data_IF_814957744779
#
_entry.id   IF_814957744779
#
_cell.length_a   1.000
_cell.length_b   1.000
_cell.length_c   1.000
_cell.angle_alpha   90.00
_cell.angle_beta   90.00
_cell.angle_gamma   90.00
#
_symmetry.space_group_name_H-M   'P 1'
#
loop_
_entity.id
_entity.type
_entity.pdbx_description
1 polymer ?
2 non-polymer ?
3 non-polymer ?
4 non-polymer ?
5 non-polymer ?
6 non-polymer ?
7 water ?
#
# COMPACT_ATOMS: atom_id res chain seq x y z
N UNK A 1 28.73 -5.97 3.05
CA UNK A 1 27.90 -5.99 4.26
C UNK A 1 28.05 -4.75 5.14
N UNK A 2 27.00 -3.92 5.26
CA UNK A 2 26.99 -2.65 5.98
C UNK A 2 25.56 -2.44 6.43
N UNK A 3 25.33 -2.05 7.67
CA UNK A 3 23.94 -1.86 8.12
C UNK A 3 23.63 -0.43 8.53
N UNK A 4 24.44 0.52 8.07
CA UNK A 4 24.22 1.95 8.28
C UNK A 4 23.51 2.54 7.08
N UNK A 5 22.68 3.53 7.34
CA UNK A 5 22.12 4.32 6.26
C UNK A 5 23.17 5.34 5.81
N UNK A 6 23.22 5.60 4.50
CA UNK A 6 24.00 6.71 3.98
C UNK A 6 23.44 8.04 4.49
N UNK A 7 24.23 9.12 4.34
CA UNK A 7 23.69 10.42 4.73
C UNK A 7 22.47 10.78 3.89
N UNK A 8 22.53 10.45 2.60
CA UNK A 8 21.42 10.72 1.71
C UNK A 8 20.16 10.01 2.22
N UNK A 9 20.31 8.74 2.58
CA UNK A 9 19.19 7.93 3.04
C UNK A 9 18.66 8.45 4.37
N UNK A 10 19.58 8.72 5.31
CA UNK A 10 19.20 9.33 6.59
C UNK A 10 18.42 10.64 6.38
N UNK A 11 18.85 11.49 5.45
CA UNK A 11 18.13 12.74 5.18
C UNK A 11 16.73 12.49 4.61
N UNK A 12 16.60 11.55 3.68
CA UNK A 12 15.29 11.20 3.11
C UNK A 12 14.35 10.75 4.23
N UNK A 13 14.84 9.82 5.07
CA UNK A 13 14.02 9.38 6.19
C UNK A 13 13.62 10.56 7.07
N UNK A 14 14.59 11.39 7.46
CA UNK A 14 14.29 12.38 8.49
C UNK A 14 13.38 13.46 7.91
N UNK A 15 13.56 13.82 6.64
CA UNK A 15 12.64 14.80 6.04
C UNK A 15 11.20 14.25 5.97
N UNK A 16 11.05 12.97 5.63
CA UNK A 16 9.69 12.40 5.53
C UNK A 16 9.05 12.31 6.91
N UNK A 17 9.88 12.00 7.95
CA UNK A 17 9.39 11.86 9.29
C UNK A 17 8.91 13.20 9.81
N UNK A 18 9.69 14.25 9.54
CA UNK A 18 9.26 15.59 9.93
C UNK A 18 7.97 15.96 9.25
N UNK A 19 7.85 15.69 7.94
CA UNK A 19 6.60 16.01 7.26
C UNK A 19 5.42 15.22 7.84
N UNK A 20 5.61 13.91 8.11
CA UNK A 20 4.51 13.14 8.67
C UNK A 20 4.11 13.69 10.04
N UNK A 21 5.10 14.03 10.91
CA UNK A 21 4.78 14.50 12.27
C UNK A 21 4.18 15.89 12.27
N UNK A 22 4.80 16.80 11.54
CA UNK A 22 4.45 18.22 11.63
C UNK A 22 3.32 18.64 10.71
N UNK A 23 3.06 17.93 9.62
CA UNK A 23 1.99 18.28 8.72
C UNK A 23 0.83 17.26 8.79
N UNK A 24 1.12 15.98 8.55
CA UNK A 24 0.00 15.01 8.46
C UNK A 24 -0.59 14.64 9.84
N UNK A 25 0.26 14.51 10.85
CA UNK A 25 -0.20 14.05 12.13
C UNK A 25 -0.96 15.12 12.92
N UNK A 26 -0.79 16.40 12.57
CA UNK A 26 -1.33 17.50 13.35
C UNK A 26 -2.73 17.46 13.98
N UNK A 27 -3.76 17.26 13.22
CA UNK A 27 -5.14 17.30 13.67
C UNK A 27 -5.65 15.93 13.23
N UNK A 28 -4.78 14.91 13.29
CA UNK A 28 -5.18 13.58 12.82
C UNK A 28 -6.33 13.02 13.64
N UNK A 29 -6.30 13.22 14.96
CA UNK A 29 -7.36 12.62 15.79
C UNK A 29 -8.75 13.10 15.34
N UNK A 30 -8.90 14.39 15.02
CA UNK A 30 -10.19 14.85 14.53
C UNK A 30 -10.61 14.18 13.24
N UNK A 31 -9.67 14.05 12.31
CA UNK A 31 -10.02 13.43 11.04
C UNK A 31 -10.37 11.97 11.26
N UNK A 32 -9.61 11.29 12.11
CA UNK A 32 -9.86 9.88 12.37
C UNK A 32 -11.24 9.69 13.01
N UNK A 33 -11.58 10.53 13.98
CA UNK A 33 -12.89 10.46 14.64
C UNK A 33 -14.02 10.65 13.68
N UNK A 34 -13.87 11.57 12.74
CA UNK A 34 -14.93 11.87 11.79
C UNK A 34 -14.86 11.02 10.53
N UNK A 35 -13.91 10.06 10.47
CA UNK A 35 -13.71 9.25 9.28
C UNK A 35 -13.51 10.09 8.02
N UNK A 36 -12.68 11.14 8.14
CA UNK A 36 -12.40 12.09 7.05
C UNK A 36 -11.08 11.71 6.37
N UNK A 37 -11.11 11.64 5.04
CA UNK A 37 -9.90 11.60 4.22
C UNK A 37 -9.81 13.00 3.59
N UNK A 38 -8.84 13.78 4.05
CA UNK A 38 -8.71 15.17 3.62
C UNK A 38 -7.98 15.18 2.28
N UNK A 39 -8.70 15.43 1.17
CA UNK A 39 -8.02 15.40 -0.11
C UNK A 39 -7.02 16.57 -0.24
N UNK A 40 -7.25 17.72 0.44
CA UNK A 40 -6.23 18.79 0.38
C UNK A 40 -4.93 18.37 1.07
N UNK A 41 -5.05 17.65 2.20
CA UNK A 41 -3.88 17.16 2.87
C UNK A 41 -3.20 16.06 2.06
N UNK A 42 -4.01 15.15 1.51
CA UNK A 42 -3.48 14.11 0.63
C UNK A 42 -2.65 14.73 -0.51
N UNK A 43 -3.18 15.77 -1.15
CA UNK A 43 -2.44 16.41 -2.24
C UNK A 43 -1.13 17.04 -1.75
N UNK A 44 -1.12 17.62 -0.54
CA UNK A 44 0.16 18.13 -0.01
C UNK A 44 1.17 17.01 0.18
N UNK A 45 0.70 15.85 0.71
CA UNK A 45 1.60 14.73 0.90
C UNK A 45 2.11 14.21 -0.44
N UNK A 46 1.24 14.10 -1.43
CA UNK A 46 1.63 13.62 -2.76
C UNK A 46 2.71 14.52 -3.33
N UNK A 47 2.45 15.83 -3.31
CA UNK A 47 3.41 16.79 -3.86
C UNK A 47 4.71 16.85 -3.08
N UNK A 48 4.66 16.67 -1.74
CA UNK A 48 5.87 16.61 -0.95
C UNK A 48 6.80 15.52 -1.48
N UNK A 49 6.25 14.42 -2.00
CA UNK A 49 7.10 13.38 -2.55
C UNK A 49 6.60 11.97 -2.35
N UNK A 50 5.52 11.79 -1.57
CA UNK A 50 5.08 10.42 -1.30
C UNK A 50 4.45 9.79 -2.56
N UNK A 51 4.07 10.59 -3.57
CA UNK A 51 3.54 10.02 -4.81
C UNK A 51 4.62 9.89 -5.91
N UNK A 52 5.91 10.02 -5.55
CA UNK A 52 6.99 10.03 -6.55
C UNK A 52 7.67 8.69 -6.76
N UNK A 53 8.11 8.01 -5.69
CA UNK A 53 8.73 6.72 -5.87
C UNK A 53 9.87 6.79 -6.87
N UNK A 54 9.96 5.80 -7.76
CA UNK A 54 11.03 5.76 -8.75
C UNK A 54 10.83 6.66 -9.98
N UNK A 55 9.80 7.51 -10.02
CA UNK A 55 9.52 8.29 -11.23
C UNK A 55 10.66 9.26 -11.52
N UNK A 56 11.00 9.38 -12.81
CA UNK A 56 12.07 10.27 -13.24
C UNK A 56 11.74 11.75 -13.06
N UNK A 57 12.80 12.57 -13.07
CA UNK A 57 12.65 14.02 -13.00
C UNK A 57 11.77 14.53 -14.14
N UNK A 58 11.86 13.92 -15.33
CA UNK A 58 11.05 14.33 -16.46
C UNK A 58 9.57 14.48 -16.11
N UNK A 59 9.09 13.70 -15.15
CA UNK A 59 7.65 13.68 -14.82
C UNK A 59 7.39 14.17 -13.40
N UNK A 60 8.38 14.80 -12.78
CA UNK A 60 8.22 15.41 -11.48
C UNK A 60 8.69 14.55 -10.31
N UNK A 61 9.27 13.41 -10.56
CA UNK A 61 9.77 12.57 -9.49
C UNK A 61 11.20 12.87 -9.13
N UNK A 62 11.72 12.10 -8.17
CA UNK A 62 13.10 12.28 -7.71
C UNK A 62 14.01 11.14 -8.12
N UNK A 63 13.53 10.18 -8.91
CA UNK A 63 14.28 8.97 -9.29
C UNK A 63 14.83 8.26 -8.05
N UNK A 64 13.99 8.10 -7.04
CA UNK A 64 14.36 7.31 -5.87
C UNK A 64 14.42 5.82 -6.22
N UNK A 65 15.32 5.10 -5.55
CA UNK A 65 15.30 3.65 -5.67
C UNK A 65 14.26 3.05 -4.70
N UNK A 66 14.18 1.72 -4.70
CA UNK A 66 13.19 1.04 -3.86
C UNK A 66 13.51 1.23 -2.39
N UNK A 67 14.78 1.14 -2.03
CA UNK A 67 15.11 1.31 -0.62
C UNK A 67 14.80 2.73 -0.15
N UNK A 68 15.13 3.74 -0.97
CA UNK A 68 14.82 5.12 -0.58
C UNK A 68 13.32 5.32 -0.44
N UNK A 69 12.55 4.77 -1.39
CA UNK A 69 11.09 4.86 -1.34
C UNK A 69 10.54 4.20 -0.07
N UNK A 70 11.09 3.05 0.27
CA UNK A 70 10.69 2.34 1.49
C UNK A 70 11.04 3.14 2.74
N UNK A 71 12.21 3.78 2.76
CA UNK A 71 12.55 4.59 3.94
C UNK A 71 11.55 5.72 4.09
N UNK A 72 11.18 6.39 2.97
CA UNK A 72 10.23 7.49 3.09
C UNK A 72 8.94 7.02 3.71
N UNK A 73 8.49 5.83 3.30
CA UNK A 73 7.19 5.35 3.72
C UNK A 73 7.28 4.76 5.13
N UNK A 74 8.41 4.21 5.54
CA UNK A 74 8.60 3.82 6.93
C UNK A 74 8.45 5.03 7.84
N UNK A 75 9.12 6.14 7.46
CA UNK A 75 8.99 7.38 8.22
C UNK A 75 7.54 7.84 8.33
N UNK A 76 6.81 7.79 7.20
CA UNK A 76 5.39 8.14 7.18
C UNK A 76 4.59 7.29 8.16
N UNK A 77 4.86 5.98 8.14
CA UNK A 77 4.14 5.07 9.06
C UNK A 77 4.46 5.35 10.53
N UNK A 78 5.71 5.72 10.83
CA UNK A 78 6.06 6.03 12.22
C UNK A 78 5.54 7.39 12.66
N UNK A 79 5.49 8.35 11.74
CA UNK A 79 5.20 9.71 12.17
C UNK A 79 3.77 10.16 12.13
N UNK A 80 2.90 9.54 11.33
CA UNK A 80 1.52 9.99 11.26
C UNK A 80 0.57 8.92 11.74
N UNK A 81 -0.33 9.27 12.66
CA UNK A 81 -1.37 8.33 13.08
C UNK A 81 -2.43 8.06 12.01
N UNK A 82 -2.55 8.92 11.00
CA UNK A 82 -3.61 8.83 9.99
C UNK A 82 -3.17 7.81 8.94
N UNK A 83 -3.17 6.55 9.38
CA UNK A 83 -2.71 5.47 8.53
C UNK A 83 -3.67 5.28 7.35
N UNK A 84 -4.96 5.59 7.52
CA UNK A 84 -5.84 5.48 6.34
C UNK A 84 -5.44 6.40 5.20
N UNK A 85 -5.08 7.66 5.53
CA UNK A 85 -4.57 8.58 4.51
C UNK A 85 -3.28 8.06 3.91
N UNK A 86 -2.38 7.52 4.75
CA UNK A 86 -1.11 7.01 4.23
C UNK A 86 -1.33 5.82 3.30
N UNK A 87 -2.25 4.93 3.68
CA UNK A 87 -2.55 3.76 2.84
C UNK A 87 -3.08 4.23 1.49
N UNK A 88 -4.00 5.22 1.52
CA UNK A 88 -4.57 5.73 0.27
C UNK A 88 -3.48 6.25 -0.66
N UNK A 89 -2.57 7.03 -0.09
CA UNK A 89 -1.46 7.61 -0.84
C UNK A 89 -0.54 6.54 -1.41
N UNK A 90 -0.22 5.52 -0.61
CA UNK A 90 0.68 4.48 -1.11
C UNK A 90 0.01 3.61 -2.19
N UNK A 91 -1.29 3.37 -2.09
CA UNK A 91 -2.01 2.65 -3.14
C UNK A 91 -1.95 3.43 -4.46
N UNK A 92 -2.20 4.73 -4.40
CA UNK A 92 -2.04 5.58 -5.56
C UNK A 92 -0.64 5.49 -6.17
N UNK A 93 0.39 5.59 -5.31
CA UNK A 93 1.77 5.50 -5.78
C UNK A 93 2.06 4.16 -6.41
N UNK A 94 1.78 3.06 -5.66
CA UNK A 94 2.30 1.76 -6.10
C UNK A 94 1.45 1.09 -7.17
N UNK A 95 0.14 1.26 -7.13
CA UNK A 95 -0.73 0.53 -8.03
C UNK A 95 -1.13 1.37 -9.23
N UNK A 96 -0.81 2.68 -9.21
CA UNK A 96 -1.25 3.51 -10.33
C UNK A 96 -0.12 4.33 -10.93
N UNK A 97 0.57 5.15 -10.11
CA UNK A 97 1.72 5.93 -10.59
C UNK A 97 2.77 5.02 -11.19
N UNK A 98 3.15 3.97 -10.47
CA UNK A 98 4.32 3.19 -10.89
C UNK A 98 4.05 2.38 -12.16
N UNK A 99 2.93 1.65 -12.32
CA UNK A 99 2.70 1.00 -13.62
C UNK A 99 2.57 1.98 -14.78
N UNK A 100 1.96 3.16 -14.59
CA UNK A 100 1.92 4.13 -15.69
C UNK A 100 3.35 4.56 -16.09
N UNK A 101 4.18 4.86 -15.10
CA UNK A 101 5.56 5.25 -15.39
C UNK A 101 6.32 4.11 -16.06
N UNK A 102 6.15 2.88 -15.56
CA UNK A 102 6.97 1.79 -16.06
C UNK A 102 6.50 1.24 -17.40
N UNK A 103 5.21 1.34 -17.74
CA UNK A 103 4.71 0.69 -18.94
C UNK A 103 3.98 1.64 -19.87
N UNK A 104 3.67 2.86 -19.45
CA UNK A 104 2.88 3.74 -20.29
C UNK A 104 3.65 4.20 -21.52
N UNK A 105 2.89 4.48 -22.59
CA UNK A 105 3.51 5.12 -23.75
C UNK A 105 3.96 6.56 -23.44
N UNK A 106 4.84 7.09 -24.28
CA UNK A 106 5.20 8.50 -24.14
C UNK A 106 3.99 9.39 -24.14
N UNK A 107 3.02 9.10 -25.03
CA UNK A 107 1.82 9.92 -25.14
C UNK A 107 1.01 9.90 -23.84
N UNK A 108 0.83 8.70 -23.29
CA UNK A 108 -0.02 8.57 -22.11
C UNK A 108 0.67 9.15 -20.88
N UNK A 109 1.97 8.91 -20.75
CA UNK A 109 2.71 9.53 -19.65
C UNK A 109 2.70 11.05 -19.80
N UNK A 110 2.86 11.55 -21.02
CA UNK A 110 2.87 13.00 -21.19
C UNK A 110 1.55 13.62 -20.79
N UNK A 111 0.44 12.93 -21.03
CA UNK A 111 -0.86 13.50 -20.69
C UNK A 111 -1.15 13.41 -19.19
N UNK A 112 -0.78 12.29 -18.50
CA UNK A 112 -1.32 12.02 -17.14
C UNK A 112 -0.28 11.88 -16.03
N UNK A 113 0.95 11.49 -16.34
CA UNK A 113 1.83 10.99 -15.28
C UNK A 113 2.26 12.09 -14.32
N UNK A 114 2.68 13.27 -14.81
CA UNK A 114 3.07 14.30 -13.87
C UNK A 114 1.91 14.72 -12.99
N UNK A 115 0.66 14.71 -13.51
CA UNK A 115 -0.48 15.07 -12.68
C UNK A 115 -0.67 14.05 -11.56
N UNK A 116 -0.41 12.76 -11.83
CA UNK A 116 -0.54 11.77 -10.75
C UNK A 116 0.59 11.94 -9.73
N UNK A 117 1.80 12.24 -10.23
CA UNK A 117 2.99 12.38 -9.41
C UNK A 117 2.87 13.55 -8.44
N UNK A 118 2.22 14.65 -8.86
CA UNK A 118 2.04 15.81 -7.98
C UNK A 118 0.73 15.75 -7.19
N UNK A 119 -0.08 14.74 -7.44
CA UNK A 119 -1.37 14.59 -6.77
C UNK A 119 -2.44 15.53 -7.29
N UNK A 120 -2.17 16.24 -8.39
CA UNK A 120 -3.24 16.96 -9.05
C UNK A 120 -4.41 16.04 -9.41
N UNK A 121 -4.12 14.78 -9.84
CA UNK A 121 -5.17 13.81 -10.09
C UNK A 121 -4.95 12.64 -9.13
N UNK A 122 -6.00 12.17 -8.55
CA UNK A 122 -5.95 10.98 -7.68
C UNK A 122 -6.32 9.76 -8.50
N UNK A 123 -5.64 8.62 -8.28
CA UNK A 123 -5.91 7.45 -9.11
C UNK A 123 -6.30 6.25 -8.23
N UNK A 124 -7.16 5.37 -8.78
CA UNK A 124 -7.51 4.08 -8.15
C UNK A 124 -7.17 2.96 -9.13
N UNK A 125 -6.67 1.81 -8.62
CA UNK A 125 -6.48 0.66 -9.48
C UNK A 125 -7.59 -0.37 -9.25
N UNK A 126 -8.10 -0.96 -10.33
CA UNK A 126 -9.28 -1.79 -10.23
C UNK A 126 -8.97 -3.10 -10.96
N UNK A 127 -8.66 -4.13 -10.19
CA UNK A 127 -8.40 -5.47 -10.70
C UNK A 127 -9.39 -6.47 -10.13
N UNK A 128 -9.61 -6.41 -8.81
CA UNK A 128 -10.45 -7.42 -8.14
C UNK A 128 -11.89 -7.40 -8.56
N UNK A 129 -12.51 -8.60 -8.69
CA UNK A 129 -13.90 -8.83 -9.01
C UNK A 129 -14.55 -9.75 -8.00
N UNK A 130 -15.88 -9.80 -7.96
CA UNK A 130 -16.57 -10.70 -7.02
C UNK A 130 -16.12 -12.14 -7.13
N UNK A 131 -15.78 -12.62 -8.32
CA UNK A 131 -15.29 -14.00 -8.47
C UNK A 131 -13.81 -14.08 -8.83
N UNK A 132 -13.04 -13.02 -8.67
CA UNK A 132 -11.63 -13.07 -8.96
C UNK A 132 -10.90 -12.24 -7.91
N UNK A 133 -10.47 -12.89 -6.82
CA UNK A 133 -9.69 -12.20 -5.78
C UNK A 133 -8.27 -12.73 -5.80
N UNK A 134 -8.02 -13.79 -5.00
CA UNK A 134 -6.73 -14.46 -5.12
C UNK A 134 -6.52 -15.01 -6.54
N UNK A 135 -7.59 -15.51 -7.15
CA UNK A 135 -7.55 -16.03 -8.52
C UNK A 135 -7.77 -14.85 -9.49
N UNK A 136 -6.84 -13.88 -9.43
CA UNK A 136 -7.15 -12.57 -10.03
C UNK A 136 -7.19 -12.68 -11.55
N UNK A 137 -6.44 -13.65 -12.12
CA UNK A 137 -6.31 -13.67 -13.58
C UNK A 137 -7.48 -14.42 -14.19
N UNK A 138 -8.40 -14.92 -13.35
CA UNK A 138 -9.71 -15.38 -13.84
C UNK A 138 -10.74 -14.25 -13.87
N UNK A 139 -10.30 -13.00 -13.77
CA UNK A 139 -11.25 -11.90 -13.91
C UNK A 139 -11.99 -12.02 -15.23
N UNK A 140 -13.22 -11.53 -15.20
CA UNK A 140 -14.13 -11.68 -16.32
C UNK A 140 -14.47 -10.37 -16.99
N UNK A 141 -14.09 -9.21 -16.41
CA UNK A 141 -14.32 -7.94 -17.16
C UNK A 141 -13.69 -8.05 -18.55
N UNK A 142 -14.38 -7.49 -19.57
CA UNK A 142 -13.92 -7.65 -20.94
C UNK A 142 -13.70 -6.28 -21.57
N UNK A 143 -12.58 -6.13 -22.24
CA UNK A 143 -12.25 -4.92 -23.02
C UNK A 143 -12.19 -5.47 -24.45
N UNK A 144 -13.34 -5.48 -25.12
CA UNK A 144 -13.42 -6.11 -26.44
C UNK A 144 -12.89 -5.17 -27.52
N UNK A 145 -11.81 -5.52 -28.22
CA UNK A 145 -11.25 -4.60 -29.23
C UNK A 145 -12.30 -4.23 -30.25
N UNK A 146 -12.28 -2.97 -30.66
CA UNK A 146 -13.22 -2.50 -31.68
C UNK A 146 -12.51 -1.42 -32.44
N UNK A 147 -13.16 -0.94 -33.48
CA UNK A 147 -12.62 0.18 -34.21
C UNK A 147 -12.41 1.34 -33.26
N UNK A 148 -11.17 1.83 -33.20
CA UNK A 148 -10.84 2.97 -32.39
C UNK A 148 -10.41 2.68 -30.95
N UNK A 149 -10.59 1.42 -30.46
CA UNK A 149 -10.17 1.19 -29.08
C UNK A 149 -10.86 -0.07 -28.55
N UNK A 150 -11.64 0.05 -27.46
CA UNK A 150 -12.22 -1.11 -26.78
C UNK A 150 -13.59 -0.77 -26.26
N UNK A 151 -14.45 -1.77 -26.14
CA UNK A 151 -15.71 -1.67 -25.40
C UNK A 151 -15.54 -2.43 -24.07
N UNK A 152 -15.71 -1.73 -22.95
CA UNK A 152 -15.42 -2.28 -21.61
C UNK A 152 -16.70 -2.56 -20.82
N UNK A 153 -16.81 -3.79 -20.30
CA UNK A 153 -17.94 -4.16 -19.46
C UNK A 153 -17.42 -4.98 -18.29
N UNK A 154 -18.05 -4.81 -17.14
CA UNK A 154 -17.64 -5.63 -15.99
C UNK A 154 -17.85 -4.90 -14.68
N UNK A 155 -17.42 -5.58 -13.58
CA UNK A 155 -17.61 -5.01 -12.27
C UNK A 155 -16.38 -5.25 -11.42
N UNK A 156 -15.92 -4.22 -10.71
CA UNK A 156 -14.71 -4.35 -9.88
C UNK A 156 -15.11 -3.99 -8.46
N UNK A 157 -14.50 -4.67 -7.47
CA UNK A 157 -14.90 -4.44 -6.08
C UNK A 157 -13.65 -4.23 -5.25
N UNK A 158 -13.87 -3.67 -4.04
CA UNK A 158 -12.80 -3.40 -3.06
C UNK A 158 -11.79 -2.37 -3.60
N UNK A 159 -12.25 -1.34 -4.29
CA UNK A 159 -11.32 -0.48 -5.02
C UNK A 159 -10.96 0.72 -4.13
N UNK A 160 -9.76 0.69 -3.57
CA UNK A 160 -9.28 1.78 -2.73
C UNK A 160 -9.26 3.09 -3.54
N UNK A 161 -9.78 4.16 -2.96
CA UNK A 161 -9.76 5.51 -3.56
C UNK A 161 -10.81 5.65 -4.62
N UNK A 162 -11.62 4.63 -4.93
CA UNK A 162 -12.56 4.86 -6.04
C UNK A 162 -13.48 6.05 -5.80
N UNK A 163 -14.01 6.29 -4.58
CA UNK A 163 -14.95 7.42 -4.44
C UNK A 163 -14.26 8.77 -4.59
N UNK A 164 -12.94 8.84 -4.55
CA UNK A 164 -12.26 10.12 -4.68
C UNK A 164 -11.36 10.20 -5.90
N UNK A 165 -11.33 9.18 -6.77
CA UNK A 165 -10.33 9.15 -7.83
C UNK A 165 -10.79 9.98 -9.03
N UNK A 166 -9.83 10.61 -9.69
CA UNK A 166 -10.05 11.24 -10.99
C UNK A 166 -9.80 10.29 -12.16
N UNK A 167 -8.94 9.29 -11.97
CA UNK A 167 -8.65 8.36 -13.05
C UNK A 167 -8.56 6.96 -12.43
N UNK A 168 -8.78 5.99 -13.29
CA UNK A 168 -8.80 4.60 -12.85
C UNK A 168 -7.85 3.81 -13.74
N UNK A 169 -6.98 3.00 -13.13
CA UNK A 169 -6.12 2.05 -13.84
C UNK A 169 -6.87 0.73 -13.79
N UNK A 170 -7.40 0.22 -14.90
CA UNK A 170 -8.31 -0.90 -14.81
C UNK A 170 -7.73 -2.06 -15.62
N UNK A 171 -8.04 -3.27 -15.16
CA UNK A 171 -7.57 -4.49 -15.81
C UNK A 171 -8.78 -5.27 -16.32
N UNK A 172 -8.67 -5.78 -17.57
CA UNK A 172 -9.81 -6.44 -18.17
C UNK A 172 -9.27 -7.35 -19.26
N UNK A 173 -10.08 -8.34 -19.66
CA UNK A 173 -9.63 -9.30 -20.66
C UNK A 173 -9.82 -8.75 -22.09
N UNK A 174 -8.73 -8.61 -22.80
CA UNK A 174 -8.78 -8.40 -24.25
C UNK A 174 -8.85 -9.73 -25.00
N UNK A 175 -8.49 -10.83 -24.34
CA UNK A 175 -8.70 -12.16 -24.91
C UNK A 175 -9.25 -13.01 -23.77
N UNK A 176 -10.59 -13.17 -23.66
CA UNK A 176 -11.15 -13.90 -22.52
C UNK A 176 -10.86 -15.40 -22.55
N UNK A 177 -10.27 -15.92 -23.64
CA UNK A 177 -9.88 -17.33 -23.68
C UNK A 177 -8.70 -17.64 -22.77
N UNK A 178 -7.87 -16.65 -22.44
CA UNK A 178 -6.69 -16.88 -21.62
C UNK A 178 -6.87 -16.19 -20.27
N UNK A 179 -5.94 -16.49 -19.36
CA UNK A 179 -6.02 -15.95 -18.02
C UNK A 179 -5.03 -14.81 -17.95
N UNK A 180 -3.90 -15.05 -17.28
CA UNK A 180 -2.82 -14.07 -17.14
C UNK A 180 -2.46 -13.39 -18.47
N UNK A 181 -2.35 -14.15 -19.54
CA UNK A 181 -1.97 -13.61 -20.85
C UNK A 181 -3.11 -12.96 -21.63
N UNK A 182 -4.35 -13.03 -21.14
CA UNK A 182 -5.43 -12.35 -21.83
C UNK A 182 -5.79 -11.00 -21.24
N UNK A 183 -5.09 -10.55 -20.19
CA UNK A 183 -5.41 -9.31 -19.48
C UNK A 183 -4.67 -8.18 -20.14
N UNK A 184 -5.36 -7.02 -20.28
CA UNK A 184 -4.68 -5.76 -20.60
C UNK A 184 -5.05 -4.72 -19.56
N UNK A 185 -4.24 -3.66 -19.53
CA UNK A 185 -4.42 -2.55 -18.59
C UNK A 185 -4.81 -1.29 -19.35
N UNK A 186 -5.65 -0.46 -18.73
CA UNK A 186 -6.12 0.79 -19.35
C UNK A 186 -6.21 1.88 -18.31
N UNK A 187 -6.10 3.12 -18.75
CA UNK A 187 -6.44 4.27 -17.90
C UNK A 187 -7.76 4.84 -18.39
N UNK A 188 -8.73 5.05 -17.49
CA UNK A 188 -10.00 5.69 -17.89
C UNK A 188 -10.29 6.85 -16.92
N UNK A 189 -11.06 7.83 -17.39
CA UNK A 189 -11.33 9.00 -16.55
C UNK A 189 -12.69 8.94 -15.88
N UNK A 190 -12.73 9.46 -14.64
CA UNK A 190 -13.99 9.70 -13.94
C UNK A 190 -14.94 10.44 -14.88
N UNK A 191 -16.19 10.01 -14.95
CA UNK A 191 -17.15 10.77 -15.76
C UNK A 191 -17.31 10.27 -17.19
N UNK A 192 -16.43 9.40 -17.66
CA UNK A 192 -16.63 8.79 -18.98
C UNK A 192 -17.96 8.03 -19.03
N UNK A 193 -18.70 8.14 -20.15
CA UNK A 193 -20.02 7.49 -20.20
C UNK A 193 -19.88 5.99 -19.97
N UNK A 194 -20.77 5.47 -19.11
CA UNK A 194 -20.80 4.04 -18.75
C UNK A 194 -20.01 3.68 -17.49
N UNK A 195 -19.25 4.60 -16.92
CA UNK A 195 -18.51 4.35 -15.67
C UNK A 195 -19.38 4.74 -14.49
N UNK A 196 -19.76 3.75 -13.65
CA UNK A 196 -20.59 4.03 -12.50
C UNK A 196 -19.74 3.72 -11.26
N UNK A 197 -19.30 4.75 -10.56
CA UNK A 197 -18.52 4.57 -9.33
C UNK A 197 -19.50 4.47 -8.18
N UNK A 198 -19.43 3.38 -7.40
CA UNK A 198 -20.34 3.24 -6.27
C UNK A 198 -20.04 4.20 -5.13
N UNK A 199 -21.05 4.37 -4.26
CA UNK A 199 -20.90 5.10 -3.01
C UNK A 199 -19.88 4.40 -2.09
N UNK A 200 -19.18 5.19 -1.29
CA UNK A 200 -18.23 4.63 -0.34
C UNK A 200 -18.91 3.54 0.50
N UNK A 201 -18.21 2.43 0.70
CA UNK A 201 -18.72 1.34 1.53
C UNK A 201 -17.93 1.36 2.84
N UNK A 202 -18.57 1.63 3.97
CA UNK A 202 -17.82 1.81 5.23
C UNK A 202 -17.18 0.51 5.69
N UNK A 203 -16.12 0.71 6.47
CA UNK A 203 -15.45 -0.44 7.09
C UNK A 203 -14.85 0.04 8.41
N UNK A 204 -14.63 -0.88 9.33
CA UNK A 204 -14.01 -0.56 10.62
C UNK A 204 -12.50 -0.51 10.51
N UNK A 205 -11.89 -1.32 9.66
CA UNK A 205 -10.43 -1.25 9.44
C UNK A 205 -10.12 -0.13 8.44
N UNK A 206 -9.01 0.59 8.66
CA UNK A 206 -8.61 1.68 7.71
C UNK A 206 -9.84 2.54 7.39
N UNK A 207 -10.56 2.97 8.47
CA UNK A 207 -11.96 3.36 8.26
C UNK A 207 -12.14 4.67 7.51
N UNK A 208 -11.13 5.54 7.47
CA UNK A 208 -11.27 6.76 6.67
C UNK A 208 -10.65 6.63 5.28
N UNK A 209 -10.18 5.45 4.90
CA UNK A 209 -9.67 5.26 3.56
C UNK A 209 -10.80 4.75 2.68
N UNK A 210 -11.34 5.53 1.72
CA UNK A 210 -12.58 5.13 1.05
C UNK A 210 -12.31 4.02 0.05
N UNK A 211 -13.25 3.10 -0.06
CA UNK A 211 -13.27 2.20 -1.21
C UNK A 211 -14.71 1.99 -1.62
N UNK A 212 -14.90 1.47 -2.85
CA UNK A 212 -16.25 1.15 -3.31
C UNK A 212 -16.12 0.19 -4.50
N UNK A 213 -17.28 -0.14 -5.06
CA UNK A 213 -17.33 -0.95 -6.29
C UNK A 213 -17.33 0.03 -7.47
N UNK A 214 -16.89 -0.42 -8.62
CA UNK A 214 -17.18 0.35 -9.85
C UNK A 214 -17.77 -0.60 -10.90
N UNK A 215 -18.70 -0.09 -11.70
CA UNK A 215 -19.29 -0.91 -12.75
C UNK A 215 -19.03 -0.25 -14.10
N UNK A 216 -18.68 -1.06 -15.08
CA UNK A 216 -18.48 -0.62 -16.46
C UNK A 216 -19.65 -1.11 -17.29
N UNK A 217 -20.41 -0.17 -17.88
CA UNK A 217 -21.48 -0.52 -18.81
C UNK A 217 -21.19 0.09 -20.19
N UNK A 218 -20.66 -0.73 -21.09
CA UNK A 218 -20.34 -0.34 -22.48
C UNK A 218 -19.49 0.94 -22.57
N UNK A 219 -18.45 1.02 -21.74
CA UNK A 219 -17.51 2.12 -21.81
C UNK A 219 -16.69 2.01 -23.08
N UNK A 220 -16.55 3.13 -23.81
CA UNK A 220 -15.58 3.15 -24.90
C UNK A 220 -14.22 3.64 -24.40
N UNK A 221 -13.19 2.79 -24.53
CA UNK A 221 -11.82 3.16 -24.19
C UNK A 221 -11.08 3.49 -25.48
N UNK A 222 -10.64 4.74 -25.69
CA UNK A 222 -9.85 5.03 -26.88
C UNK A 222 -8.54 4.25 -26.87
N UNK A 223 -8.12 3.81 -28.05
CA UNK A 223 -6.85 3.08 -28.20
C UNK A 223 -5.67 3.66 -27.40
N UNK A 224 -5.50 4.98 -27.37
CA UNK A 224 -4.32 5.56 -26.74
C UNK A 224 -4.31 5.41 -25.22
N UNK A 225 -5.41 4.94 -24.62
CA UNK A 225 -5.47 4.82 -23.17
C UNK A 225 -5.13 3.40 -22.68
N UNK A 226 -4.74 2.50 -23.58
CA UNK A 226 -4.18 1.23 -23.13
C UNK A 226 -2.81 1.50 -22.55
N UNK A 227 -2.53 0.88 -21.40
CA UNK A 227 -1.23 0.99 -20.72
C UNK A 227 -0.42 -0.25 -21.13
N UNK A 228 0.77 -0.04 -21.70
CA UNK A 228 1.65 -1.12 -22.18
C UNK A 228 1.04 -1.82 -23.39
N UNK A 229 1.49 -3.06 -23.63
CA UNK A 229 1.10 -3.78 -24.83
C UNK A 229 -0.20 -4.56 -24.62
N UNK A 230 -0.84 -4.91 -25.74
CA UNK A 230 -1.97 -5.80 -25.66
C UNK A 230 -1.57 -7.12 -24.98
N UNK A 231 -2.37 -7.54 -23.99
CA UNK A 231 -2.13 -8.81 -23.32
C UNK A 231 -1.07 -8.75 -22.24
N UNK A 232 -0.48 -7.60 -22.01
CA UNK A 232 0.55 -7.50 -20.97
C UNK A 232 -0.01 -7.08 -19.62
N UNK A 233 -1.33 -6.95 -19.47
CA UNK A 233 -1.89 -6.41 -18.24
C UNK A 233 -1.67 -7.31 -17.05
N UNK A 234 -1.63 -8.63 -17.26
CA UNK A 234 -1.36 -9.51 -16.12
C UNK A 234 0.01 -9.23 -15.52
N UNK A 235 1.01 -9.07 -16.38
CA UNK A 235 2.36 -8.77 -15.95
C UNK A 235 2.47 -7.38 -15.34
N UNK A 236 1.72 -6.42 -15.86
CA UNK A 236 1.79 -5.07 -15.29
C UNK A 236 1.22 -5.08 -13.90
N UNK A 237 0.11 -5.80 -13.72
CA UNK A 237 -0.52 -5.88 -12.42
C UNK A 237 0.41 -6.55 -11.44
N UNK A 238 0.97 -7.66 -11.85
CA UNK A 238 1.86 -8.39 -10.97
C UNK A 238 3.05 -7.53 -10.55
N UNK A 239 3.61 -6.78 -11.50
CA UNK A 239 4.72 -5.91 -11.18
C UNK A 239 4.33 -4.81 -10.18
N UNK A 240 3.15 -4.21 -10.38
CA UNK A 240 2.70 -3.20 -9.46
C UNK A 240 2.49 -3.78 -8.04
N UNK A 241 2.09 -5.06 -7.94
CA UNK A 241 1.92 -5.69 -6.62
C UNK A 241 3.26 -5.94 -5.93
N UNK A 242 4.33 -6.13 -6.69
CA UNK A 242 5.61 -6.19 -5.99
C UNK A 242 5.94 -4.85 -5.37
N UNK A 243 5.74 -3.73 -6.11
CA UNK A 243 5.96 -2.42 -5.47
C UNK A 243 5.04 -2.20 -4.27
N UNK A 244 3.78 -2.56 -4.41
CA UNK A 244 2.82 -2.40 -3.33
C UNK A 244 3.19 -3.23 -2.11
N UNK A 245 3.73 -4.45 -2.34
CA UNK A 245 4.23 -5.31 -1.28
C UNK A 245 5.63 -4.94 -0.80
N UNK A 246 6.45 -4.35 -1.63
CA UNK A 246 7.82 -4.08 -1.24
C UNK A 246 7.93 -2.78 -0.49
N UNK A 247 7.23 -1.77 -1.01
CA UNK A 247 7.33 -0.43 -0.52
C UNK A 247 6.15 -0.02 0.35
N UNK A 248 4.88 -0.35 -0.03
CA UNK A 248 3.77 0.07 0.80
C UNK A 248 3.85 -0.59 2.17
N UNK A 249 4.32 -1.84 2.23
CA UNK A 249 4.44 -2.55 3.51
C UNK A 249 5.32 -1.81 4.52
N UNK A 250 6.32 -1.04 4.05
CA UNK A 250 7.22 -0.30 4.95
C UNK A 250 6.44 0.57 5.92
N UNK A 251 5.25 0.98 5.49
CA UNK A 251 4.32 1.73 6.35
C UNK A 251 4.11 1.02 7.69
N UNK A 252 3.92 -0.31 7.63
CA UNK A 252 3.64 -1.06 8.83
C UNK A 252 4.88 -1.31 9.66
N UNK A 253 6.09 -1.33 9.07
CA UNK A 253 7.31 -1.32 9.88
C UNK A 253 7.36 -0.04 10.71
N UNK A 254 7.12 1.10 10.04
CA UNK A 254 7.16 2.35 10.79
C UNK A 254 6.10 2.37 11.87
N UNK A 255 4.89 1.87 11.56
CA UNK A 255 3.85 1.80 12.59
C UNK A 255 4.25 0.92 13.76
N UNK A 256 4.98 -0.17 13.47
CA UNK A 256 5.43 -1.05 14.57
C UNK A 256 6.51 -0.39 15.44
N UNK A 257 7.39 0.42 14.81
CA UNK A 257 8.37 1.20 15.57
C UNK A 257 7.67 2.16 16.54
N UNK A 258 6.66 2.87 16.04
CA UNK A 258 5.86 3.74 16.90
C UNK A 258 5.15 2.97 18.04
N UNK A 259 4.52 1.83 17.70
CA UNK A 259 3.81 1.04 18.70
C UNK A 259 4.75 0.52 19.76
N UNK A 260 5.93 0.03 19.36
CA UNK A 260 6.88 -0.46 20.34
C UNK A 260 7.30 0.65 21.32
N UNK A 261 7.60 1.85 20.80
CA UNK A 261 7.99 2.95 21.68
C UNK A 261 6.88 3.26 22.69
N UNK A 262 5.63 3.32 22.23
CA UNK A 262 4.51 3.57 23.14
C UNK A 262 4.39 2.48 24.19
N UNK A 263 4.56 1.23 23.75
CA UNK A 263 4.36 0.09 24.66
C UNK A 263 5.47 0.01 25.69
N UNK A 264 6.74 0.18 25.25
CA UNK A 264 7.85 0.25 26.23
C UNK A 264 7.64 1.35 27.26
N UNK A 265 7.20 2.53 26.82
CA UNK A 265 7.05 3.63 27.76
C UNK A 265 6.02 3.28 28.83
N UNK A 266 4.89 2.68 28.37
CA UNK A 266 3.84 2.31 29.31
C UNK A 266 4.31 1.25 30.27
N UNK A 267 5.04 0.24 29.78
CA UNK A 267 5.42 -0.86 30.63
C UNK A 267 6.42 -0.40 31.67
N UNK A 268 7.11 0.70 31.43
CA UNK A 268 8.03 1.24 32.45
C UNK A 268 7.30 2.12 33.46
N UNK A 269 6.24 2.79 33.04
CA UNK A 269 5.55 3.80 33.83
C UNK A 269 4.41 3.20 34.66
N UNK A 270 3.68 2.21 34.14
CA UNK A 270 2.53 1.67 34.85
C UNK A 270 3.00 0.69 35.93
N UNK A 271 2.64 0.97 37.20
CA UNK A 271 3.00 0.11 38.32
C UNK A 271 1.79 -0.67 38.80
N UNK A 272 1.98 -1.96 39.12
CA UNK A 272 1.07 -2.76 39.92
C UNK A 272 1.91 -3.65 40.83
N UNK A 273 1.38 -3.95 42.02
CA UNK A 273 2.13 -4.79 42.97
C UNK A 273 3.47 -4.17 43.34
N UNK A 274 3.56 -2.85 43.27
CA UNK A 274 4.72 -2.11 43.73
C UNK A 274 5.87 -2.09 42.76
N UNK A 275 5.66 -2.45 41.49
CA UNK A 275 6.75 -2.40 40.53
C UNK A 275 6.18 -2.13 39.15
N UNK A 276 7.05 -1.69 38.24
CA UNK A 276 6.63 -1.50 36.83
C UNK A 276 6.11 -2.84 36.24
N UNK A 277 5.03 -2.79 35.45
CA UNK A 277 4.47 -4.06 34.96
C UNK A 277 5.46 -4.75 34.01
N UNK A 278 6.39 -3.98 33.43
CA UNK A 278 7.41 -4.61 32.57
C UNK A 278 8.34 -5.55 33.33
N UNK A 279 8.35 -5.48 34.66
CA UNK A 279 9.20 -6.37 35.49
C UNK A 279 8.65 -7.77 35.59
N UNK A 280 7.36 -7.99 35.25
CA UNK A 280 6.81 -9.36 35.22
C UNK A 280 7.17 -10.01 33.88
N UNK A 281 7.70 -11.22 33.93
CA UNK A 281 8.14 -11.84 32.66
C UNK A 281 6.97 -12.08 31.69
N UNK A 282 5.75 -12.32 32.18
CA UNK A 282 4.63 -12.45 31.22
C UNK A 282 4.52 -11.19 30.37
N UNK A 283 4.78 -10.02 30.97
CA UNK A 283 4.66 -8.75 30.24
C UNK A 283 5.88 -8.51 29.35
N UNK A 284 7.07 -8.63 29.96
CA UNK A 284 8.28 -8.31 29.19
C UNK A 284 8.48 -9.31 28.07
N UNK A 285 8.10 -10.58 28.24
CA UNK A 285 8.31 -11.53 27.14
C UNK A 285 7.54 -11.12 25.87
N UNK A 286 6.29 -10.61 26.02
CA UNK A 286 5.59 -10.14 24.79
C UNK A 286 6.28 -8.92 24.22
N UNK A 287 6.72 -7.97 25.07
CA UNK A 287 7.37 -6.79 24.47
C UNK A 287 8.65 -7.22 23.71
N UNK A 288 9.40 -8.18 24.28
CA UNK A 288 10.57 -8.67 23.59
C UNK A 288 10.19 -9.30 22.24
N UNK A 289 9.06 -10.05 22.18
CA UNK A 289 8.60 -10.54 20.90
C UNK A 289 8.39 -9.39 19.91
N UNK A 290 7.78 -8.28 20.37
CA UNK A 290 7.55 -7.14 19.48
C UNK A 290 8.89 -6.60 18.94
N UNK A 291 9.87 -6.43 19.83
CA UNK A 291 11.21 -5.97 19.43
C UNK A 291 11.86 -6.93 18.42
N UNK A 292 11.93 -8.22 18.75
CA UNK A 292 12.46 -9.20 17.80
C UNK A 292 11.82 -9.09 16.42
N UNK A 293 10.48 -9.01 16.38
CA UNK A 293 9.78 -8.88 15.10
C UNK A 293 10.24 -7.66 14.33
N UNK A 294 10.28 -6.51 15.01
CA UNK A 294 10.61 -5.27 14.34
C UNK A 294 11.99 -5.36 13.72
N UNK A 295 12.95 -5.88 14.48
CA UNK A 295 14.33 -5.88 13.98
C UNK A 295 14.47 -6.83 12.80
N UNK A 296 13.85 -8.02 12.93
CA UNK A 296 13.92 -9.01 11.85
C UNK A 296 13.26 -8.51 10.57
N UNK A 297 12.03 -7.98 10.67
CA UNK A 297 11.31 -7.71 9.43
C UNK A 297 11.82 -6.44 8.77
N UNK A 298 12.32 -5.48 9.58
CA UNK A 298 12.98 -4.30 8.98
C UNK A 298 14.17 -4.74 8.15
N UNK A 299 15.00 -5.67 8.68
CA UNK A 299 16.14 -6.13 7.89
C UNK A 299 15.71 -6.86 6.61
N UNK A 300 14.67 -7.72 6.71
CA UNK A 300 14.20 -8.41 5.51
C UNK A 300 13.72 -7.41 4.43
N UNK A 301 12.97 -6.37 4.84
CA UNK A 301 12.48 -5.38 3.89
C UNK A 301 13.65 -4.63 3.22
N UNK A 302 14.60 -4.16 4.04
CA UNK A 302 15.73 -3.40 3.51
C UNK A 302 16.51 -4.24 2.53
N UNK A 303 16.75 -5.51 2.89
CA UNK A 303 17.50 -6.36 1.96
C UNK A 303 16.71 -6.55 0.66
N UNK A 304 15.37 -6.78 0.73
CA UNK A 304 14.60 -7.01 -0.47
C UNK A 304 14.70 -5.78 -1.40
N UNK A 305 14.56 -4.58 -0.82
CA UNK A 305 14.56 -3.33 -1.61
C UNK A 305 15.96 -3.08 -2.18
N UNK A 306 16.99 -3.31 -1.37
CA UNK A 306 18.37 -3.12 -1.83
C UNK A 306 18.70 -4.10 -2.94
N UNK A 307 18.27 -5.36 -2.84
CA UNK A 307 18.51 -6.32 -3.92
C UNK A 307 17.89 -5.82 -5.21
N UNK A 308 16.64 -5.36 -5.14
CA UNK A 308 16.02 -4.74 -6.31
C UNK A 308 16.85 -3.59 -6.86
N UNK A 309 17.30 -2.69 -5.98
CA UNK A 309 18.12 -1.58 -6.45
C UNK A 309 19.42 -2.06 -7.10
N UNK A 310 19.91 -3.24 -6.70
CA UNK A 310 21.13 -3.78 -7.27
C UNK A 310 20.90 -4.48 -8.59
N UNK A 311 19.68 -4.63 -9.02
CA UNK A 311 19.40 -5.39 -10.20
C UNK A 311 19.20 -6.87 -9.95
N UNK A 312 19.31 -7.33 -8.70
CA UNK A 312 19.08 -8.75 -8.42
C UNK A 312 17.59 -9.06 -8.35
N UNK A 313 17.28 -10.34 -8.49
CA UNK A 313 15.91 -10.84 -8.41
C UNK A 313 15.39 -10.74 -6.98
N UNK A 314 14.39 -9.91 -6.74
CA UNK A 314 13.99 -9.62 -5.36
C UNK A 314 12.56 -10.02 -5.09
N UNK A 315 11.90 -10.71 -6.03
CA UNK A 315 10.48 -10.97 -5.86
C UNK A 315 10.20 -11.90 -4.68
N UNK A 316 10.97 -12.98 -4.54
CA UNK A 316 10.74 -13.85 -3.37
C UNK A 316 11.02 -13.09 -2.07
N UNK A 317 12.05 -12.23 -2.07
CA UNK A 317 12.39 -11.49 -0.87
C UNK A 317 11.29 -10.54 -0.49
N UNK A 318 10.66 -9.91 -1.48
CA UNK A 318 9.53 -9.03 -1.23
C UNK A 318 8.33 -9.83 -0.71
N UNK A 319 8.02 -10.99 -1.31
CA UNK A 319 6.91 -11.80 -0.80
C UNK A 319 7.17 -12.21 0.67
N UNK A 320 8.43 -12.59 0.96
CA UNK A 320 8.77 -12.94 2.36
C UNK A 320 8.61 -11.75 3.29
N UNK A 321 9.04 -10.59 2.84
CA UNK A 321 8.94 -9.38 3.65
C UNK A 321 7.50 -9.04 3.91
N UNK A 322 6.67 -9.08 2.86
CA UNK A 322 5.27 -8.71 3.07
C UNK A 322 4.59 -9.66 4.04
N UNK A 323 4.87 -10.97 3.90
CA UNK A 323 4.29 -12.02 4.76
C UNK A 323 4.71 -11.79 6.22
N UNK A 324 6.01 -11.49 6.44
CA UNK A 324 6.49 -11.29 7.83
C UNK A 324 5.90 -10.02 8.42
N UNK A 325 5.97 -8.92 7.66
CA UNK A 325 5.62 -7.60 8.20
C UNK A 325 4.16 -7.58 8.59
N UNK A 326 3.28 -8.09 7.72
CA UNK A 326 1.86 -8.02 8.02
C UNK A 326 1.52 -8.96 9.20
N UNK A 327 2.07 -10.17 9.22
CA UNK A 327 1.84 -11.02 10.40
C UNK A 327 2.35 -10.37 11.69
N UNK A 328 3.58 -9.87 11.66
CA UNK A 328 4.15 -9.25 12.85
C UNK A 328 3.40 -7.97 13.24
N UNK A 329 2.88 -7.19 12.27
CA UNK A 329 2.10 -6.02 12.59
C UNK A 329 0.85 -6.39 13.38
N UNK A 330 0.15 -7.44 12.93
CA UNK A 330 -1.06 -7.86 13.64
C UNK A 330 -0.71 -8.41 15.03
N UNK A 331 0.26 -9.34 15.09
CA UNK A 331 0.59 -9.93 16.38
C UNK A 331 1.05 -8.86 17.38
N UNK A 332 1.84 -7.88 16.93
CA UNK A 332 2.34 -6.90 17.87
C UNK A 332 1.22 -5.95 18.28
N UNK A 333 0.26 -5.72 17.39
CA UNK A 333 -0.93 -4.96 17.82
C UNK A 333 -1.68 -5.64 18.95
N UNK A 334 -1.83 -6.97 18.83
CA UNK A 334 -2.44 -7.73 19.92
C UNK A 334 -1.60 -7.65 21.21
N UNK A 335 -0.26 -7.77 21.09
CA UNK A 335 0.62 -7.76 22.25
C UNK A 335 0.56 -6.38 22.98
N UNK A 336 0.46 -5.32 22.21
CA UNK A 336 0.38 -3.99 22.82
C UNK A 336 -0.91 -3.85 23.63
N UNK A 337 -2.03 -4.22 23.01
CA UNK A 337 -3.29 -4.21 23.74
C UNK A 337 -3.19 -5.02 25.04
N UNK A 338 -2.56 -6.22 24.98
CA UNK A 338 -2.48 -7.02 26.22
C UNK A 338 -1.62 -6.31 27.29
N UNK A 339 -0.55 -5.62 26.85
CA UNK A 339 0.30 -4.83 27.75
C UNK A 339 -0.54 -3.78 28.49
N UNK A 340 -1.43 -3.09 27.78
CA UNK A 340 -2.12 -1.98 28.40
C UNK A 340 -3.33 -2.42 29.26
N UNK A 341 -3.85 -3.63 29.07
CA UNK A 341 -5.02 -4.04 29.86
C UNK A 341 -6.21 -3.16 29.56
N UNK A 342 -7.00 -2.84 30.60
CA UNK A 342 -8.19 -2.00 30.41
C UNK A 342 -7.92 -0.66 29.75
N UNK A 343 -6.74 -0.07 30.02
CA UNK A 343 -6.39 1.19 29.39
C UNK A 343 -6.32 1.10 27.84
N UNK A 344 -6.20 -0.11 27.26
CA UNK A 344 -6.20 -0.27 25.79
C UNK A 344 -7.53 0.11 25.16
N UNK A 345 -8.61 0.05 25.94
CA UNK A 345 -9.92 0.44 25.43
C UNK A 345 -10.17 1.94 25.63
N UNK A 346 -9.17 2.78 25.31
CA UNK A 346 -9.29 4.23 25.22
C UNK A 346 -9.17 4.63 23.74
N UNK A 347 -10.21 5.27 23.16
CA UNK A 347 -10.13 5.59 21.74
C UNK A 347 -9.04 6.63 21.45
N UNK A 348 -8.77 7.51 22.43
CA UNK A 348 -7.71 8.51 22.25
C UNK A 348 -6.33 7.86 22.09
N UNK A 349 -6.08 6.76 22.79
CA UNK A 349 -4.78 6.11 22.65
C UNK A 349 -4.65 5.42 21.31
N UNK A 350 -5.76 4.92 20.76
CA UNK A 350 -5.69 4.39 19.38
C UNK A 350 -5.14 2.98 19.23
N UNK A 351 -4.98 2.23 20.34
CA UNK A 351 -4.36 0.90 20.21
C UNK A 351 -5.29 -0.10 19.53
N UNK A 352 -6.59 -0.04 19.86
CA UNK A 352 -7.51 -0.94 19.16
C UNK A 352 -7.67 -0.51 17.70
N UNK A 353 -7.76 0.80 17.46
CA UNK A 353 -7.80 1.29 16.09
C UNK A 353 -6.53 0.88 15.31
N UNK A 354 -5.38 0.88 15.98
CA UNK A 354 -4.14 0.41 15.33
C UNK A 354 -4.27 -1.06 14.91
N UNK A 355 -4.78 -1.90 15.80
CA UNK A 355 -4.94 -3.31 15.41
C UNK A 355 -5.89 -3.46 14.21
N UNK A 356 -7.00 -2.75 14.26
CA UNK A 356 -7.94 -2.77 13.12
C UNK A 356 -7.24 -2.34 11.84
N UNK A 357 -6.42 -1.31 11.91
CA UNK A 357 -5.71 -0.85 10.71
C UNK A 357 -4.70 -1.88 10.21
N UNK A 358 -4.19 -2.77 11.08
CA UNK A 358 -3.24 -3.77 10.60
C UNK A 358 -3.91 -5.04 10.06
N UNK A 359 -5.13 -5.30 10.49
CA UNK A 359 -5.79 -6.56 10.09
C UNK A 359 -5.80 -6.73 8.56
N UNK A 360 -6.12 -5.71 7.76
CA UNK A 360 -6.12 -5.92 6.28
C UNK A 360 -4.74 -6.11 5.66
N UNK A 361 -3.65 -5.84 6.39
CA UNK A 361 -2.32 -5.99 5.76
C UNK A 361 -2.06 -7.43 5.34
N UNK A 362 -2.67 -8.39 6.03
CA UNK A 362 -2.47 -9.79 5.65
C UNK A 362 -3.31 -10.22 4.44
N UNK A 363 -4.23 -9.39 3.98
CA UNK A 363 -5.10 -9.65 2.82
C UNK A 363 -4.64 -8.87 1.58
N UNK A 364 -4.35 -7.58 1.77
CA UNK A 364 -4.01 -6.65 0.70
C UNK A 364 -2.76 -7.07 -0.10
N UNK A 365 -2.79 -6.81 -1.45
CA UNK A 365 -1.70 -7.06 -2.38
C UNK A 365 -1.42 -8.55 -2.54
N UNK A 366 -2.42 -9.36 -2.28
CA UNK A 366 -2.21 -10.81 -2.31
C UNK A 366 -2.20 -11.28 -0.86
N UNK A 367 -3.11 -12.19 -0.50
CA UNK A 367 -3.14 -12.61 0.90
C UNK A 367 -1.86 -13.33 1.29
N UNK A 368 -1.67 -13.47 2.60
CA UNK A 368 -0.44 -14.15 3.03
C UNK A 368 -0.43 -15.62 2.60
N UNK A 369 -1.59 -16.27 2.46
CA UNK A 369 -1.54 -17.63 1.88
C UNK A 369 -1.01 -17.60 0.45
N UNK A 370 -1.45 -16.58 -0.33
CA UNK A 370 -0.91 -16.42 -1.68
C UNK A 370 0.59 -16.09 -1.62
N UNK A 371 1.05 -15.29 -0.64
CA UNK A 371 2.50 -15.06 -0.57
C UNK A 371 3.22 -16.38 -0.39
N UNK A 372 2.67 -17.26 0.47
CA UNK A 372 3.30 -18.59 0.63
C UNK A 372 3.32 -19.35 -0.68
N UNK A 373 2.24 -19.27 -1.47
CA UNK A 373 2.25 -19.93 -2.79
C UNK A 373 3.35 -19.36 -3.69
N UNK A 374 3.54 -18.03 -3.66
CA UNK A 374 4.61 -17.40 -4.43
C UNK A 374 5.96 -17.91 -3.96
N UNK A 375 6.18 -17.95 -2.65
CA UNK A 375 7.47 -18.40 -2.16
C UNK A 375 7.68 -19.88 -2.49
N UNK A 376 6.63 -20.71 -2.30
CA UNK A 376 6.72 -22.14 -2.65
C UNK A 376 7.12 -22.30 -4.11
N UNK A 377 6.55 -21.47 -4.99
CA UNK A 377 6.92 -21.56 -6.41
C UNK A 377 8.39 -21.19 -6.60
N UNK A 378 8.87 -20.12 -5.94
CA UNK A 378 10.28 -19.76 -6.08
C UNK A 378 11.18 -20.86 -5.53
N UNK A 379 10.73 -21.60 -4.50
CA UNK A 379 11.54 -22.63 -3.89
C UNK A 379 11.51 -23.94 -4.69
N UNK A 380 10.73 -23.99 -5.76
CA UNK A 380 10.65 -25.17 -6.59
C UNK A 380 9.67 -26.21 -6.13
N UNK A 381 8.72 -25.85 -5.25
CA UNK A 381 7.73 -26.74 -4.68
C UNK A 381 6.44 -26.74 -5.48
N UNK A 382 6.40 -26.01 -6.61
CA UNK A 382 5.16 -26.00 -7.39
C UNK A 382 5.41 -26.55 -8.81
N UNK A 383 6.10 -27.67 -8.90
CA UNK A 383 6.22 -28.39 -10.16
C UNK A 383 7.41 -27.85 -10.88
#
# INVERSE_FOLDING_TARGET
>A
MDFNLSNSQSDIYESAYRFACDVLDQDAQTRISQKILSTELWKKAAAYGFAHGPVSHQFGGSELGALDTALMIEALGKGSRDIGLSFSLCAHLCACVIPLYRFGSSELKDKYLESLVTGKLIAANAATEPDAGSDIYNMQATAQPCEGGYILNGKKIFITNAPIADVFIIYAKTNPDHGFLGVSAFLIEKGTPGLNVGEVIPKDCLSNCPWSEIVFNDIFIPQSQRIGMEGAGGAIFHDSMIWEKGCLSALFVGGLARLLETTLEYAKARQQFGKAIGQFQSVSNRIIDMKLRLEQCRLMLYRACWKHDQGQDAEADIAMSKLLISEYAVQSGLDAIQTFGGAAMDQELGLVRHLLNMIPSRIFSGTNDIQKEIIARKLGLRGTSSGSLVPRGSHHHHHHHH
#
